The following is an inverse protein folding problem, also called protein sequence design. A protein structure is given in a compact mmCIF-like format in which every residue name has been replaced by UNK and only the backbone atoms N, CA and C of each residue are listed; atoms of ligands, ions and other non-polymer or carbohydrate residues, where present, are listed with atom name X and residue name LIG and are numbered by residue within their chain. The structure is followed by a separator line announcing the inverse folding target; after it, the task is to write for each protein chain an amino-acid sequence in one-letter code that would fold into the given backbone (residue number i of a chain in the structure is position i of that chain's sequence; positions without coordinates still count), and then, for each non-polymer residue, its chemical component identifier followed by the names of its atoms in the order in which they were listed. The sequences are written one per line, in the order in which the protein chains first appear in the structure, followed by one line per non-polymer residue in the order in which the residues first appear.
data_IF_456402346852
#
_entry.id   IF_456402346852
#
_cell.length_a   1.000
_cell.length_b   1.000
_cell.length_c   1.000
_cell.angle_alpha   90.00
_cell.angle_beta   90.00
_cell.angle_gamma   90.00
#
_symmetry.space_group_name_H-M   'P 1'
#
loop_
_entity.id
_entity.type
_entity.pdbx_description
1 polymer ?
#
# COMPACT_ATOMS: atom_id res chain seq x y z
N UNK A 1 -18.93 0.26 5.16
CA UNK A 1 -19.89 -1.30 4.96
C UNK A 1 -19.52 -1.67 3.51
N UNK A 2 -19.01 -2.48 3.09
CA UNK A 2 -18.73 -3.03 1.92
C UNK A 2 -20.16 -3.63 1.56
N UNK A 3 -20.40 -3.42 0.68
CA UNK A 3 -22.19 -3.94 -0.54
C UNK A 3 -21.74 -5.18 -0.68
N UNK A 4 -23.09 -6.00 -1.42
CA UNK A 4 -22.35 -7.17 -1.49
C UNK A 4 -22.20 -7.48 -2.74
N UNK A 5 -21.58 -6.19 -4.06
CA UNK A 5 -21.46 -6.02 -5.04
C UNK A 5 -19.55 -5.84 -4.63
N UNK A 6 -19.43 -5.20 -4.01
CA UNK A 6 -17.87 -5.56 -3.47
C UNK A 6 -17.60 -6.43 -2.64
N UNK A 7 -18.40 -7.32 -2.32
CA UNK A 7 -17.78 -8.84 -1.67
C UNK A 7 -17.99 -9.83 -3.13
N UNK A 8 -18.59 -9.74 -3.63
CA UNK A 8 -18.92 -10.28 -5.29
C UNK A 8 -17.46 -10.77 -5.71
N UNK A 9 -17.28 -8.97 -6.02
CA UNK A 9 -16.13 -8.39 -7.21
C UNK A 9 -14.70 -8.82 -6.01
N UNK A 10 -14.55 -9.03 -4.69
CA UNK A 10 -13.55 -8.97 -3.79
C UNK A 10 -13.12 -10.82 -4.16
N UNK A 11 -14.12 -11.77 -4.61
CA UNK A 11 -14.30 -13.02 -4.21
C UNK A 11 -13.88 -13.37 -5.86
N UNK A 12 -14.16 -12.63 -6.96
CA UNK A 12 -14.06 -13.15 -8.36
C UNK A 12 -12.66 -12.38 -8.29
N UNK A 13 -11.93 -11.70 -7.58
CA UNK A 13 -10.71 -11.52 -7.89
C UNK A 13 -9.70 -12.20 -6.98
N UNK A 14 -10.33 -12.83 -5.86
CA UNK A 14 -9.53 -13.89 -5.33
C UNK A 14 -9.47 -15.48 -6.20
N UNK A 15 -10.49 -15.76 -7.10
CA UNK A 15 -10.37 -16.75 -7.99
C UNK A 15 -9.73 -16.90 -9.04
N UNK A 16 -9.44 -15.18 -9.49
CA UNK A 16 -7.93 -15.20 -10.71
C UNK A 16 -7.04 -15.05 -10.33
N UNK A 17 -5.84 -14.75 -11.73
CA UNK A 17 -4.63 -13.91 -11.29
C UNK A 17 -4.98 -12.69 -10.39
N UNK A 18 -3.77 -12.63 -9.45
CA UNK A 18 -3.70 -11.33 -8.78
C UNK A 18 -3.17 -9.80 -9.96
N UNK A 19 -3.49 -8.98 -9.84
CA UNK A 19 -2.59 -8.19 -10.46
C UNK A 19 -0.71 -8.16 -9.98
N UNK A 20 -0.81 -8.39 -8.66
CA UNK A 20 0.44 -8.01 -8.50
C UNK A 20 0.94 -9.39 -7.35
N UNK A 21 2.07 -10.11 -7.82
CA UNK A 21 2.62 -10.92 -6.31
C UNK A 21 3.69 -10.55 -5.72
N UNK A 22 4.26 -10.11 -5.09
CA UNK A 22 5.53 -10.32 -4.19
C UNK A 22 5.34 -11.18 -3.49
N UNK A 23 7.18 -11.71 -4.22
CA UNK A 23 7.39 -13.35 -3.22
C UNK A 23 8.87 -12.78 -2.71
N UNK A 24 8.69 -13.59 -1.56
CA UNK A 24 10.33 -13.90 -0.72
C UNK A 24 10.38 -12.60 -0.05
N UNK A 25 9.23 -12.07 0.46
CA UNK A 25 8.98 -10.98 1.47
C UNK A 25 8.61 -11.57 2.65
N UNK A 26 9.39 -10.79 4.21
CA UNK A 26 9.47 -10.78 5.32
C UNK A 26 8.04 -9.42 5.44
N UNK A 27 6.85 -9.91 5.08
CA UNK A 27 5.91 -9.52 6.13
C UNK A 27 5.88 -9.15 7.39
N UNK A 28 5.83 -7.13 7.59
CA UNK A 28 5.42 -6.69 9.05
C UNK A 28 4.06 -7.55 8.99
N UNK A 29 3.29 -7.64 10.03
CA UNK A 29 1.79 -7.76 10.61
C UNK A 29 1.49 -6.92 11.15
N UNK A 30 1.22 -5.67 10.92
CA UNK A 30 1.06 -4.34 12.09
C UNK A 30 -0.53 -4.51 13.08
N UNK A 31 -0.90 -5.88 12.46
CA UNK A 31 -2.08 -6.39 13.47
C UNK A 31 -1.96 -7.15 14.68
N UNK A 32 -0.71 -7.98 14.49
CA UNK A 32 -0.44 -9.35 15.33
C UNK A 32 1.11 -8.78 15.65
N UNK A 33 1.82 -7.99 15.47
CA UNK A 33 2.91 -7.60 15.68
C UNK A 33 3.94 -8.29 15.49
N UNK A 34 3.38 -9.45 14.41
CA UNK A 34 4.39 -10.51 13.59
C UNK A 34 5.46 -10.16 12.47
N UNK A 35 6.55 -10.58 12.52
CA UNK A 35 7.10 -10.73 11.20
C UNK A 35 7.04 -11.92 10.44
N UNK A 36 6.37 -12.25 9.29
CA UNK A 36 6.29 -13.29 8.45
C UNK A 36 6.59 -13.73 7.16
N UNK A 37 7.57 -14.42 6.53
CA UNK A 37 8.24 -14.82 5.49
C UNK A 37 6.91 -15.57 5.03
N UNK A 38 6.36 -14.88 3.80
CA UNK A 38 5.27 -14.86 2.88
C UNK A 38 5.33 -14.29 1.47
N UNK A 39 4.55 -14.35 0.39
CA UNK A 39 3.54 -13.84 -0.63
C UNK A 39 3.15 -13.24 -0.20
N UNK A 40 2.93 -12.40 -0.82
CA UNK A 40 1.47 -11.23 -1.02
C UNK A 40 0.80 -10.94 -1.90
N UNK A 41 -0.54 -11.14 -2.24
CA UNK A 41 -0.98 -10.65 -3.99
C UNK A 41 -2.06 -9.57 -3.47
N UNK A 42 -2.29 -9.00 -4.27
CA UNK A 42 -2.46 -7.49 -4.84
C UNK A 42 -3.16 -7.92 -6.17
N UNK A 43 -4.48 -7.12 -5.95
CA UNK A 43 -6.18 -7.30 -7.11
C UNK A 43 -6.46 -5.96 -7.01
N UNK A 44 -6.99 -4.85 -7.44
CA UNK A 44 -8.14 -3.68 -7.59
C UNK A 44 -7.48 -3.20 -6.57
N UNK A 45 -6.20 -2.70 -6.55
CA UNK A 45 -5.30 -1.89 -5.44
C UNK A 45 -5.81 -2.59 -4.21
N UNK A 46 -6.56 -3.88 -3.96
CA UNK A 46 -6.04 -4.35 -2.57
C UNK A 46 -5.55 -5.47 -2.54
N UNK A 47 -5.29 -5.74 -0.91
CA UNK A 47 -4.29 -7.43 -0.50
C UNK A 47 -5.17 -8.17 -0.78
N UNK A 48 -5.12 -9.09 -1.91
CA UNK A 48 -6.30 -10.58 -1.45
C UNK A 48 -5.93 -11.54 -0.71
N UNK A 49 -4.57 -11.69 -0.66
CA UNK A 49 -4.35 -12.71 0.55
C UNK A 49 -2.76 -13.22 0.35
N UNK A 50 -2.45 -14.10 0.85
CA UNK A 50 -1.08 -14.99 0.85
C UNK A 50 -1.01 -16.17 -0.17
N UNK A 51 -1.99 -16.79 -0.73
CA UNK A 51 -1.86 -18.01 -1.16
C UNK A 51 -2.36 -17.84 -2.99
N UNK A 52 -2.09 -16.36 -3.45
CA UNK A 52 -2.43 -16.92 -4.72
C UNK A 52 -0.82 -17.22 -5.60
N UNK A 53 -0.98 -17.88 -6.41
CA UNK A 53 0.53 -18.59 -7.48
C UNK A 53 0.34 -17.77 -8.85
N UNK A 54 -0.40 -17.37 -8.91
CA UNK A 54 -0.43 -16.86 -10.66
C UNK A 54 -1.03 -15.17 -10.30
N UNK A 55 -0.01 -14.32 -11.25
CA UNK A 55 -0.07 -13.11 -11.30
C UNK A 55 0.34 -12.36 -12.48
N UNK A 56 -0.29 -11.12 -12.86
CA UNK A 56 0.08 -10.37 -14.22
C UNK A 56 1.53 -9.75 -13.87
N UNK A 57 1.78 -9.62 -13.02
CA UNK A 57 3.15 -9.25 -12.37
C UNK A 57 3.52 -9.52 -11.00
N UNK A 58 5.12 -10.14 -10.86
CA UNK A 58 5.65 -10.94 -9.97
C UNK A 58 6.59 -10.00 -9.53
N UNK A 59 6.93 -9.21 -8.51
CA UNK A 59 8.33 -8.84 -7.72
C UNK A 59 8.60 -9.49 -6.67
N UNK A 60 10.02 -10.28 -6.65
CA UNK A 60 10.73 -10.94 -5.82
C UNK A 60 11.54 -9.54 -5.15
N UNK A 61 11.00 -9.72 -3.91
CA UNK A 61 11.42 -8.84 -2.40
C UNK A 61 12.68 -8.98 -1.79
N UNK A 62 13.65 -10.21 -2.17
CA UNK A 62 14.87 -10.72 -1.87
C UNK A 62 14.72 -10.37 -0.34
N UNK A 63 13.67 -11.08 0.41
CA UNK A 63 14.06 -11.08 1.89
C UNK A 63 13.90 -9.67 2.15
N UNK A 64 13.64 -8.55 1.84
CA UNK A 64 12.96 -7.54 2.14
C UNK A 64 11.69 -7.37 3.01
N UNK A 65 11.84 -6.23 3.90
CA UNK A 65 10.90 -6.43 4.54
C UNK A 65 9.71 -5.66 3.58
N UNK A 66 8.22 -6.28 4.18
CA UNK A 66 7.17 -5.77 3.24
C UNK A 66 6.28 -5.10 4.55
N UNK A 67 5.78 -3.75 4.23
CA UNK A 67 5.27 -3.27 5.49
C UNK A 67 4.26 -2.46 4.91
N UNK A 68 2.68 -1.83 5.40
CA UNK A 68 2.21 -0.62 5.18
C UNK A 68 3.07 0.47 4.65
N UNK A 69 2.63 1.00 3.84
CA UNK A 69 3.20 2.75 3.75
C UNK A 69 3.09 3.49 4.84
N UNK A 70 3.96 4.42 5.11
CA UNK A 70 3.99 5.01 6.46
C UNK A 70 3.50 6.40 6.44
N UNK A 71 2.63 6.96 7.52
CA UNK A 71 1.80 7.57 7.59
C UNK A 71 3.00 9.15 8.40
N UNK A 72 3.01 10.21 7.59
CA UNK A 72 3.17 11.26 7.90
C UNK A 72 1.96 12.23 8.83
N UNK A 73 1.75 12.05 10.33
CA UNK A 73 0.67 12.55 11.47
C UNK A 73 0.76 14.45 11.20
N UNK A 74 1.65 14.69 10.70
CA UNK A 74 1.18 16.25 10.76
C UNK A 74 2.34 17.09 9.91
N UNK A 75 2.20 17.26 9.06
CA UNK A 75 2.90 18.22 7.80
C UNK A 75 1.82 19.53 7.42
N UNK A 76 2.67 20.38 7.28
CA UNK A 76 2.59 21.09 6.44
C UNK A 76 3.14 21.39 5.12
N UNK A 77 2.40 20.96 3.96
CA UNK A 77 3.01 20.99 2.59
C UNK A 77 3.73 22.17 2.09
N UNK A 78 3.05 22.97 2.37
CA UNK A 78 2.87 24.66 2.00
C UNK A 78 4.54 25.31 2.81
N UNK A 79 4.79 24.91 3.61
CA UNK A 79 6.23 25.22 4.09
C UNK A 79 7.53 24.38 3.56
N UNK A 80 7.15 23.24 2.52
CA UNK A 80 7.96 22.70 1.60
C UNK A 80 8.40 23.97 0.64
N UNK A 81 7.97 24.41 0.16
CA UNK A 81 7.50 25.68 -0.42
C UNK A 81 7.30 24.61 -2.25
N UNK A 82 6.93 23.45 -2.23
CA UNK A 82 6.32 22.66 -3.64
C UNK A 82 5.39 22.28 -3.24
N UNK A 83 4.46 21.80 -4.50
CA UNK A 83 2.96 21.79 -4.87
C UNK A 83 3.11 20.48 -4.25
N UNK A 84 1.85 19.97 -3.96
CA UNK A 84 1.09 18.98 -3.45
C UNK A 84 1.63 17.49 -4.47
N UNK A 85 1.77 17.81 -5.96
CA UNK A 85 2.01 16.66 -6.44
C UNK A 85 3.62 16.33 -6.71
N UNK A 86 4.37 17.69 -6.51
CA UNK A 86 6.03 17.66 -6.56
C UNK A 86 6.52 16.75 -4.76
N UNK A 87 5.67 17.64 -3.93
CA UNK A 87 5.93 17.16 -2.88
C UNK A 87 5.91 14.98 -2.67
N UNK A 88 4.57 15.18 -2.94
CA UNK A 88 4.27 13.53 -3.23
C UNK A 88 5.43 12.66 -4.07
N UNK A 89 6.15 13.07 -4.87
CA UNK A 89 7.26 12.55 -5.68
C UNK A 89 8.68 12.30 -5.31
N UNK A 90 8.50 13.27 -3.73
CA UNK A 90 9.78 13.64 -3.31
C UNK A 90 9.70 12.50 -1.80
N UNK A 91 8.35 12.21 -0.94
CA UNK A 91 8.36 11.46 -0.37
C UNK A 91 8.22 9.88 -0.43
N UNK A 92 7.09 9.54 -1.25
CA UNK A 92 6.79 8.55 -1.71
C UNK A 92 8.31 7.43 -2.21
N UNK A 93 9.62 7.71 -2.73
CA UNK A 93 10.52 7.07 -2.24
C UNK A 93 10.61 6.50 -1.40
N UNK A 94 10.48 7.00 -0.51
CA UNK A 94 11.09 7.17 0.95
C UNK A 94 9.84 6.13 1.88
N UNK A 95 9.11 6.00 1.30
CA UNK A 95 7.69 4.78 2.40
C UNK A 95 6.57 5.56 2.60
N UNK A 96 6.70 6.84 3.16
CA UNK A 96 5.28 7.46 3.11
C UNK A 96 4.28 7.82 1.82
N UNK A 97 3.11 6.90 2.42
CA UNK A 97 2.22 7.13 1.37
C UNK A 97 1.03 7.46 1.66
N UNK A 98 1.24 8.20 2.78
CA UNK A 98 -0.64 9.18 3.36
C UNK A 98 0.28 9.91 4.44
N UNK A 99 -0.39 11.62 4.27
CA UNK A 99 -0.18 12.34 5.26
C UNK A 99 -1.49 13.05 5.54
N UNK A 100 -1.46 13.41 6.94
CA UNK A 100 -2.05 14.36 7.77
C UNK A 100 -1.91 15.71 7.38
N UNK A 101 -2.43 16.65 6.57
CA UNK A 101 -1.72 17.59 6.53
C UNK A 101 -3.06 18.63 6.52
N UNK A 102 -2.66 20.55 7.20
CA UNK A 102 -3.82 21.34 7.56
C UNK A 102 -2.90 22.21 6.73
N UNK A 103 -3.86 23.20 5.48
CA UNK A 103 -3.06 23.83 4.80
C UNK A 103 -3.86 25.31 4.86
N UNK A 104 -3.89 25.48 6.19
CA UNK A 104 -4.11 26.87 6.97
C UNK A 104 -3.21 27.79 6.47
N UNK A 105 -1.64 27.99 6.25
CA UNK A 105 -0.76 28.38 5.85
C UNK A 105 -1.45 29.41 4.33
N UNK A 106 -2.14 28.27 3.31
CA UNK A 106 -2.43 28.80 2.09
C UNK A 106 -3.85 29.31 2.18
N UNK A 107 -5.04 28.99 3.35
CA UNK A 107 -6.09 28.67 2.92
C UNK A 107 -7.15 30.62 3.59
N UNK A 108 -5.76 31.57 3.89
CA UNK A 108 -6.27 32.87 3.92
C UNK A 108 -6.73 33.68 3.14
#
# INVERSE_FOLDING_TARGET
MYDIDDLKNLVDMAAGPADLLITNAKLVDVLTGEIRETDVSVGGGKILGFSHTEAVKVVDARGAYLLPGLIDAHIHIESSMVSPARFAGLVLPHGTTSVVADPHEIAN
#
